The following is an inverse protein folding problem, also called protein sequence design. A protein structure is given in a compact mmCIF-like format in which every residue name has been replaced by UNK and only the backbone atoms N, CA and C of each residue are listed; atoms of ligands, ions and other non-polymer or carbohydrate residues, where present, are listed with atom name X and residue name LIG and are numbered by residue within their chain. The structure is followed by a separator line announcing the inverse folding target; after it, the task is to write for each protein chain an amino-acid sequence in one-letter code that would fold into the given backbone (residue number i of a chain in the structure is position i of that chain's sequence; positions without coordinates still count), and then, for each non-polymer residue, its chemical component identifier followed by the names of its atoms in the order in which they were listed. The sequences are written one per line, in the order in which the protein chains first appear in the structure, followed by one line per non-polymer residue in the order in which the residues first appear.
data_IF_833011164754
#
_entry.id   IF_833011164754
#
_cell.length_a   1.000
_cell.length_b   1.000
_cell.length_c   1.000
_cell.angle_alpha   90.00
_cell.angle_beta   90.00
_cell.angle_gamma   90.00
#
_symmetry.space_group_name_H-M   'P 1'
#
loop_
_entity.id
_entity.type
_entity.pdbx_description
1 polymer ?
#
# COMPACT_ATOMS: atom_id res chain seq x y z
N UNK A 1 12.78 -4.94 49.75
CA UNK A 1 11.70 -4.56 49.58
C UNK A 1 10.74 -4.91 48.69
N UNK A 2 9.43 -6.31 48.75
CA UNK A 2 9.47 -6.33 47.37
C UNK A 2 7.99 -5.43 46.89
N UNK A 3 8.06 -4.96 45.98
CA UNK A 3 7.00 -4.30 44.91
C UNK A 3 5.60 -5.19 45.21
N UNK A 4 5.23 -4.53 46.08
CA UNK A 4 3.56 -5.40 45.60
C UNK A 4 2.92 -4.85 44.08
N UNK A 5 3.27 -5.99 43.21
CA UNK A 5 2.35 -5.78 42.55
C UNK A 5 0.91 -5.84 42.95
N UNK A 6 0.51 -4.22 42.30
CA UNK A 6 -0.79 -4.40 42.28
C UNK A 6 -1.70 -5.29 41.70
N UNK A 7 -2.54 -6.10 42.02
CA UNK A 7 -3.30 -7.26 41.26
C UNK A 7 -4.39 -6.24 40.65
N UNK A 8 -4.03 -5.50 39.18
CA UNK A 8 -4.99 -5.22 38.39
C UNK A 8 -6.26 -6.26 38.68
N UNK A 9 -7.37 -5.73 38.70
CA UNK A 9 -8.56 -6.43 38.76
C UNK A 9 -8.74 -6.45 37.04
N UNK A 10 -8.72 -7.50 37.00
CA UNK A 10 -8.82 -9.08 35.29
C UNK A 10 -10.33 -8.39 35.48
N UNK A 11 -10.73 -7.14 34.82
CA UNK A 11 -11.66 -7.15 34.10
C UNK A 11 -11.65 -7.40 32.75
N UNK A 12 -13.22 -8.27 32.52
CA UNK A 12 -13.10 -9.14 31.24
C UNK A 12 -13.16 -8.78 29.82
N UNK A 13 -12.17 -7.53 29.73
CA UNK A 13 -12.15 -6.64 28.60
C UNK A 13 -10.65 -6.95 27.88
N UNK A 14 -9.85 -7.86 28.43
CA UNK A 14 -8.12 -8.18 28.08
C UNK A 14 -8.03 -9.40 28.57
N UNK A 15 -8.51 -10.17 27.95
CA UNK A 15 -7.81 -11.72 28.06
C UNK A 15 -6.46 -12.08 27.47
N UNK A 16 -5.41 -11.02 28.17
CA UNK A 16 -4.03 -11.04 28.02
C UNK A 16 -3.48 -11.74 28.99
N UNK A 17 -2.95 -12.84 28.47
CA UNK A 17 -1.61 -13.49 29.48
C UNK A 17 -0.37 -12.85 29.33
N UNK A 18 -0.50 -11.83 28.68
CA UNK A 18 0.84 -11.47 28.13
C UNK A 18 1.06 -9.89 29.84
N UNK A 19 2.44 -9.92 29.79
CA UNK A 19 2.30 -8.50 31.02
C UNK A 19 2.57 -7.20 30.17
N UNK A 20 2.14 -6.26 30.05
CA UNK A 20 2.44 -5.00 29.58
C UNK A 20 2.21 -3.65 30.34
N UNK A 21 3.30 -3.16 29.22
CA UNK A 21 3.34 -1.44 30.38
C UNK A 21 1.70 -0.71 30.55
N UNK A 22 2.07 -0.38 31.85
CA UNK A 22 0.62 0.07 32.20
C UNK A 22 0.05 1.71 31.68
N UNK A 23 0.83 2.34 30.89
CA UNK A 23 0.31 3.17 30.47
C UNK A 23 -0.44 2.83 29.05
N UNK A 24 0.16 1.77 28.58
CA UNK A 24 -0.48 0.98 27.29
C UNK A 24 -1.56 0.22 27.65
N UNK A 25 -2.28 -0.73 28.60
CA UNK A 25 -2.88 -1.37 28.94
C UNK A 25 -4.21 -0.25 29.51
N UNK A 26 -3.64 0.78 30.56
CA UNK A 26 -5.17 1.99 30.67
C UNK A 26 -5.77 2.53 29.20
N UNK A 27 -4.77 2.80 28.03
CA UNK A 27 -5.56 3.33 26.56
C UNK A 27 -5.86 2.39 26.05
N UNK A 28 -5.42 0.94 26.36
CA UNK A 28 -6.20 -0.19 25.79
C UNK A 28 -7.68 -0.22 26.16
N UNK A 29 -7.57 -0.24 27.50
CA UNK A 29 -9.05 -0.37 28.09
C UNK A 29 -9.90 0.58 27.89
N UNK A 30 -8.78 1.75 27.84
CA UNK A 30 -9.60 3.15 27.34
C UNK A 30 -10.82 3.21 25.73
N UNK A 31 -10.21 2.26 24.79
CA UNK A 31 -10.78 2.22 23.53
C UNK A 31 -11.33 0.66 23.26
N UNK A 32 -12.05 0.05 24.40
CA UNK A 32 -12.56 -0.87 24.64
C UNK A 32 -12.27 -2.98 24.58
N UNK A 33 -10.27 -2.18 24.91
CA UNK A 33 -9.79 -3.53 25.09
C UNK A 33 -9.21 -4.14 23.82
N UNK A 34 -9.09 -5.22 23.83
CA UNK A 34 -8.68 -5.77 22.09
C UNK A 34 -9.53 -6.04 21.25
N UNK A 35 -10.61 -6.30 21.97
CA UNK A 35 -11.76 -6.64 21.17
C UNK A 35 -12.08 -4.95 20.62
N UNK A 36 -12.14 -3.83 21.07
CA UNK A 36 -12.32 -2.33 20.56
C UNK A 36 -10.92 -2.22 19.50
N UNK A 37 -9.57 -2.85 19.56
CA UNK A 37 -8.85 -2.79 18.83
C UNK A 37 -8.85 -3.23 17.98
N UNK A 38 -9.22 -4.73 17.34
CA UNK A 38 -9.55 -5.17 16.69
C UNK A 38 -11.13 -5.21 15.58
N UNK A 39 -11.88 -4.33 16.28
CA UNK A 39 -12.36 -4.07 15.26
C UNK A 39 -12.34 -2.32 14.36
N UNK A 40 -10.99 -2.33 14.80
CA UNK A 40 -10.65 -1.30 13.76
C UNK A 40 -9.36 -1.48 12.93
N UNK A 41 -8.93 -2.84 12.60
CA UNK A 41 -7.99 -3.54 12.04
C UNK A 41 -9.25 -3.88 10.89
N UNK A 42 -8.99 -3.70 9.41
CA UNK A 42 -9.39 -4.28 8.41
C UNK A 42 -9.68 -5.36 8.25
N UNK A 43 -10.83 -6.01 7.85
CA UNK A 43 -10.81 -7.34 7.61
C UNK A 43 -9.64 -7.86 6.71
N UNK A 44 -9.05 -9.66 6.98
CA UNK A 44 -8.35 -10.02 6.01
C UNK A 44 -7.89 -10.24 4.93
N UNK A 45 -9.70 -10.08 3.86
CA UNK A 45 -9.71 -9.81 2.73
C UNK A 45 -9.85 -8.77 2.39
N UNK A 46 -10.18 -7.35 3.42
CA UNK A 46 -9.48 -6.17 2.88
C UNK A 46 -7.99 -5.62 2.85
N UNK A 47 -7.14 -6.08 3.94
CA UNK A 47 -6.10 -6.43 3.78
C UNK A 47 -5.47 -7.20 2.87
N UNK A 48 -5.69 -8.19 2.42
CA UNK A 48 -5.45 -9.10 0.96
C UNK A 48 -5.16 -8.19 -0.17
N UNK A 49 -6.48 -7.34 -0.62
CA UNK A 49 -6.36 -6.66 -1.43
C UNK A 49 -4.99 -5.19 -1.35
N UNK A 50 -5.53 -4.60 0.05
CA UNK A 50 -4.41 -3.60 -0.01
C UNK A 50 -2.81 -4.16 0.24
N UNK A 51 -2.81 -4.75 0.40
CA UNK A 51 -1.47 -5.66 0.00
C UNK A 51 -0.97 -6.14 -1.70
N UNK A 52 -1.93 -6.78 -2.27
CA UNK A 52 -1.86 -6.67 -3.77
C UNK A 52 -1.42 -5.07 -4.13
N UNK A 53 -1.94 -4.70 -4.06
CA UNK A 53 -1.94 -3.11 -4.46
C UNK A 53 -0.54 -2.21 -4.66
N UNK A 54 -0.33 -2.70 -3.07
CA UNK A 54 1.31 -2.37 -2.42
C UNK A 54 2.49 -3.12 -3.27
N UNK A 55 2.35 -4.42 -3.45
CA UNK A 55 3.18 -5.45 -4.20
C UNK A 55 3.47 -5.00 -5.29
N UNK A 56 2.45 -4.37 -6.33
CA UNK A 56 2.24 -3.61 -7.65
C UNK A 56 3.10 -2.84 -7.83
N UNK A 57 3.57 -2.05 -6.24
CA UNK A 57 3.58 -0.72 -6.36
C UNK A 57 5.15 -0.85 -6.41
N UNK A 58 5.83 -1.65 -5.71
CA UNK A 58 7.12 -1.89 -5.27
C UNK A 58 7.97 -2.63 -6.14
N UNK A 59 7.84 -2.25 -7.37
CA UNK A 59 8.75 -2.14 -8.22
C UNK A 59 9.69 -1.41 -9.21
N UNK A 60 10.57 -0.48 -9.58
CA UNK A 60 10.82 0.38 -10.10
C UNK A 60 10.77 0.31 -11.40
N UNK A 61 10.43 -1.19 -12.00
CA UNK A 61 10.14 -1.36 -13.55
C UNK A 61 8.62 -0.54 -13.81
N UNK A 62 7.97 -1.11 -13.11
CA UNK A 62 6.09 -0.88 -12.75
C UNK A 62 5.75 0.72 -12.78
N UNK A 63 6.84 1.36 -11.67
CA UNK A 63 6.49 2.94 -11.45
C UNK A 63 7.16 3.59 -12.56
N UNK A 64 7.94 3.13 -13.02
CA UNK A 64 8.29 3.89 -14.21
C UNK A 64 7.47 3.74 -15.17
N UNK A 65 6.85 2.70 -15.64
CA UNK A 65 5.64 2.79 -16.74
C UNK A 65 4.43 3.45 -16.36
N UNK A 66 4.40 3.78 -14.80
CA UNK A 66 3.26 4.63 -14.81
C UNK A 66 3.58 5.74 -14.59
N UNK A 67 4.42 6.61 -14.29
CA UNK A 67 5.40 8.12 -14.50
C UNK A 67 4.96 8.40 -16.26
N UNK A 68 5.49 7.39 -17.00
CA UNK A 68 5.89 7.51 -18.58
C UNK A 68 4.00 7.75 -18.61
N UNK A 69 3.31 7.04 -18.21
CA UNK A 69 1.91 7.14 -18.77
C UNK A 69 1.11 8.35 -18.37
N UNK A 70 1.72 9.11 -16.97
CA UNK A 70 1.13 10.34 -16.77
C UNK A 70 1.14 11.22 -17.51
N UNK A 71 2.49 11.52 -19.10
CA UNK A 71 2.45 12.16 -19.36
C UNK A 71 1.18 12.13 -20.86
N UNK A 72 0.85 10.62 -21.57
CA UNK A 72 -0.04 10.76 -22.35
C UNK A 72 0.02 9.04 -22.35
N UNK A 73 -1.11 8.33 -22.95
CA UNK A 73 -1.28 6.97 -23.69
C UNK A 73 -0.16 6.51 -24.50
N UNK A 74 0.16 5.46 -24.17
CA UNK A 74 1.79 4.84 -24.64
C UNK A 74 1.58 3.49 -25.79
N UNK A 75 2.04 3.36 -26.84
CA UNK A 75 1.87 1.69 -27.15
C UNK A 75 2.89 1.23 -26.44
N UNK A 76 3.01 -0.18 -26.48
CA UNK A 76 3.80 -1.61 -26.04
C UNK A 76 5.28 -1.31 -26.60
N UNK A 77 5.16 -0.98 -27.43
CA UNK A 77 6.46 -0.62 -28.70
C UNK A 77 7.52 0.67 -27.67
N UNK A 78 7.02 1.90 -27.14
CA UNK A 78 6.94 2.96 -26.60
C UNK A 78 7.16 2.95 -25.27
N UNK A 79 7.04 2.04 -24.50
CA UNK A 79 7.15 1.21 -23.47
C UNK A 79 8.31 0.39 -23.26
N UNK A 80 8.44 -0.33 -23.92
CA UNK A 80 9.47 -1.46 -23.97
C UNK A 80 10.20 -0.20 -24.27
N UNK A 81 10.80 0.91 -25.13
CA UNK A 81 11.95 1.45 -25.37
C UNK A 81 12.24 2.14 -23.56
N UNK A 82 11.10 2.67 -22.94
CA UNK A 82 11.86 3.30 -22.01
C UNK A 82 11.70 2.27 -21.00
N UNK A 83 11.70 1.21 -20.55
CA UNK A 83 11.96 0.05 -19.42
C UNK A 83 13.23 -0.98 -19.91
N UNK A 84 13.49 -0.97 -21.26
CA UNK A 84 14.53 -1.75 -22.05
C UNK A 84 14.62 -3.24 -21.40
N UNK A 85 13.28 -4.08 -21.27
CA UNK A 85 13.72 -4.94 -20.68
C UNK A 85 12.27 -6.01 -22.01
N UNK A 86 12.97 -7.79 -21.95
CA UNK A 86 12.61 -8.50 -22.45
C UNK A 86 11.17 -8.34 -22.65
N UNK A 87 10.11 -8.74 -23.82
CA UNK A 87 9.10 -8.69 -24.05
C UNK A 87 8.64 -9.37 -23.00
N UNK A 88 8.66 -10.60 -22.35
CA UNK A 88 7.99 -11.62 -21.61
C UNK A 88 7.99 -11.14 -20.49
N UNK A 89 8.64 -10.27 -19.87
CA UNK A 89 8.47 -9.61 -18.65
C UNK A 89 8.37 -8.25 -18.48
N UNK A 90 8.07 -7.28 -19.70
CA UNK A 90 6.77 -6.49 -19.67
C UNK A 90 5.69 -6.76 -19.97
N UNK A 91 4.81 -7.92 -20.63
CA UNK A 91 4.04 -8.41 -20.27
C UNK A 91 3.24 -8.79 -18.96
N UNK A 92 4.11 -9.77 -18.03
CA UNK A 92 4.26 -9.52 -16.36
C UNK A 92 3.80 -8.72 -16.20
N UNK A 93 4.86 -7.28 -15.95
CA UNK A 93 4.82 -6.02 -15.52
C UNK A 93 3.42 -5.38 -15.53
N UNK A 94 2.93 -5.45 -17.22
CA UNK A 94 1.87 -4.54 -17.76
C UNK A 94 0.44 -5.63 -17.22
N UNK A 95 0.35 -6.89 -16.61
CA UNK A 95 -0.30 -7.57 -16.52
C UNK A 95 -0.68 -7.16 -14.76
N UNK A 96 -0.09 -7.49 -13.97
CA UNK A 96 0.34 -6.66 -12.74
C UNK A 96 -0.41 -5.54 -12.43
N UNK A 97 0.23 -4.95 -13.17
CA UNK A 97 -0.76 -2.90 -13.44
C UNK A 97 -2.13 -2.85 -13.67
N UNK A 98 -2.48 -3.78 -14.54
CA UNK A 98 -3.07 -3.65 -15.03
C UNK A 98 -4.54 -4.72 -14.21
N UNK A 99 -4.25 -5.61 -13.56
CA UNK A 99 -5.03 -6.60 -12.51
C UNK A 99 -5.45 -5.49 -11.46
N UNK A 100 -4.39 -4.49 -10.91
CA UNK A 100 -4.63 -3.48 -9.86
C UNK A 100 -5.41 -2.40 -10.37
N UNK A 101 -6.07 -2.37 -11.64
CA UNK A 101 -6.48 -1.25 -12.36
C UNK A 101 -5.77 0.47 -12.11
N UNK A 102 -4.61 0.10 -11.96
CA UNK A 102 -3.78 1.20 -12.49
C UNK A 102 -3.63 1.54 -13.72
N UNK A 103 -3.68 0.92 -15.04
CA UNK A 103 -3.21 0.89 -15.96
C UNK A 103 -4.62 0.40 -16.98
N UNK A 104 -4.88 0.88 -17.92
CA UNK A 104 -5.57 0.23 -19.20
C UNK A 104 -5.11 0.25 -20.39
N UNK A 105 -5.74 -1.29 -20.83
CA UNK A 105 -4.74 -1.05 -22.19
C UNK A 105 -6.18 -1.38 -23.42
N UNK A 106 -6.17 -0.89 -24.33
CA UNK A 106 -6.57 -0.59 -25.17
C UNK A 106 -6.50 -1.41 -26.45
N UNK A 107 -7.10 -2.05 -27.54
CA UNK A 107 -6.18 -2.20 -28.70
C UNK A 107 -6.82 -1.30 -30.07
N UNK A 108 -6.29 -0.85 -30.73
CA UNK A 108 -6.50 0.03 -31.55
C UNK A 108 -5.84 -0.08 -33.04
N UNK A 109 -6.52 -0.47 -33.63
CA UNK A 109 -5.55 -1.41 -35.35
C UNK A 109 -4.85 -2.69 -34.97
N UNK A 110 -3.51 -2.39 -35.04
CA UNK A 110 -2.55 -3.27 -34.78
C UNK A 110 -2.04 -3.23 -33.09
N UNK A 111 -2.20 -2.22 -32.24
CA UNK A 111 -1.20 -1.62 -31.53
C UNK A 111 -2.53 -2.11 -30.15
N UNK A 112 -1.82 -2.01 -28.92
CA UNK A 112 -2.16 -2.00 -27.90
C UNK A 112 -1.70 -0.58 -27.23
N UNK A 113 -2.66 -0.05 -26.84
CA UNK A 113 -2.55 1.37 -26.30
C UNK A 113 -2.85 1.59 -25.20
N UNK A 114 -1.72 1.72 -23.71
CA UNK A 114 -2.12 1.42 -22.20
C UNK A 114 -1.88 3.26 -21.73
N UNK A 115 -3.07 2.98 -21.17
CA UNK A 115 -3.40 4.22 -20.61
C UNK A 115 -3.07 4.69 -18.51
N UNK A 116 -2.59 5.65 -18.30
CA UNK A 116 -3.49 5.22 -16.16
C UNK A 116 -4.56 5.67 -16.27
N UNK A 117 -5.49 4.78 -15.00
CA UNK A 117 -6.20 5.18 -14.72
C UNK A 117 -6.68 6.33 -14.04
N UNK A 118 -7.67 7.04 -13.53
CA UNK A 118 -7.51 7.93 -12.11
C UNK A 118 -7.33 7.35 -11.01
N UNK A 119 -7.20 5.62 -10.54
CA UNK A 119 -6.77 4.79 -9.54
C UNK A 119 -5.08 5.29 -9.99
N UNK A 120 -4.66 4.85 -10.41
CA UNK A 120 -3.21 5.21 -10.60
C UNK A 120 -2.72 6.29 -10.72
N UNK A 121 -3.18 7.63 -11.17
CA UNK A 121 -2.75 8.74 -10.69
C UNK A 121 -3.47 8.84 -9.61
N UNK A 122 -4.59 8.65 -8.93
CA UNK A 122 -4.56 9.30 -7.15
C UNK A 122 -2.92 8.40 -6.69
N UNK A 123 -3.26 6.91 -6.58
CA UNK A 123 -1.94 6.42 -5.90
C UNK A 123 -0.29 7.33 -6.38
N UNK A 124 -0.01 7.39 -7.64
CA UNK A 124 0.95 8.26 -7.87
C UNK A 124 1.19 10.04 -6.81
N UNK A 125 0.29 10.19 -6.72
CA UNK A 125 0.49 11.99 -6.36
C UNK A 125 -0.20 11.44 -4.83
N UNK A 126 -0.41 10.65 -4.10
CA UNK A 126 0.11 10.02 -3.00
C UNK A 126 1.59 9.66 -2.38
N UNK A 127 2.32 9.03 -3.08
CA UNK A 127 3.60 8.76 -2.69
C UNK A 127 4.34 9.95 -2.88
N UNK A 128 4.14 10.84 -4.08
CA UNK A 128 5.02 11.86 -4.22
C UNK A 128 4.92 12.93 -3.30
N UNK A 129 3.60 13.43 -2.31
CA UNK A 129 3.06 14.19 -1.44
C UNK A 129 3.93 13.61 0.05
N UNK A 130 3.74 11.80 -0.23
CA UNK A 130 4.91 11.49 0.99
C UNK A 130 6.33 11.72 0.94
N UNK A 131 6.75 11.34 -0.23
CA UNK A 131 8.35 12.22 -0.28
C UNK A 131 8.51 13.69 0.14
N UNK A 132 8.01 14.36 -0.70
CA UNK A 132 7.95 15.91 -0.83
C UNK A 132 8.20 16.29 1.36
N UNK A 133 7.30 15.72 1.67
CA UNK A 133 6.85 16.32 3.04
C UNK A 133 8.07 15.07 3.78
N UNK A 134 8.79 14.16 4.07
CA UNK A 134 9.54 13.80 3.88
C UNK A 134 11.12 14.18 4.03
N UNK A 135 11.39 15.06 2.57
CA UNK A 135 12.53 15.29 2.28
C UNK A 135 12.59 17.02 3.19
N UNK A 136 10.84 17.60 3.05
CA UNK A 136 11.24 19.02 3.69
C UNK A 136 11.64 18.60 5.33
N UNK A 137 11.42 17.79 5.93
CA UNK A 137 11.54 17.48 7.52
C UNK A 137 13.05 17.31 7.58
N UNK A 138 14.17 16.66 6.45
CA UNK A 138 15.30 16.15 6.72
C UNK A 138 15.72 17.83 6.57
N UNK A 139 15.30 18.77 5.60
CA UNK A 139 15.75 19.94 4.74
C UNK A 139 15.87 21.37 6.36
N UNK A 140 15.25 20.80 7.78
CA UNK A 140 15.13 22.26 8.44
C UNK A 140 16.16 21.78 9.58
#
# INVERSE_FOLDING_TARGET
MAMRRKRILKEKCCDFSIDIPVPIQNELIRKGGLKGLLSQIPDSAELLINSRLHQALADPIRLTVMNALLSQPLCVCVIKEVVKIADSKLSYHLNILKEQELISGEQQGNWIIYSITDRGRQVLKSTERSEKEMRGRVAS
#
